data_IF_213099840342
#
_entry.id   IF_213099840342
#
_cell.length_a   1.000
_cell.length_b   1.000
_cell.length_c   1.000
_cell.angle_alpha   90.00
_cell.angle_beta   90.00
_cell.angle_gamma   90.00
#
_symmetry.space_group_name_H-M   'P 1'
#
loop_
_entity.id
_entity.type
_entity.pdbx_description
1 polymer ?
#
# COMPACT_ATOMS: atom_id res chain seq x y z
N UNK A 1 4.28 9.18 -10.24
CA UNK A 1 4.14 8.34 -11.17
C UNK A 1 5.04 6.89 -11.00
N UNK A 2 3.75 5.79 -11.46
CA UNK A 2 4.60 4.46 -11.14
C UNK A 2 4.45 4.05 -12.75
N UNK A 3 5.21 3.00 -13.45
CA UNK A 3 4.77 2.84 -14.83
C UNK A 3 5.50 0.67 -14.32
N UNK A 4 4.75 0.27 -14.48
CA UNK A 4 5.22 -1.27 -15.30
C UNK A 4 5.48 -1.42 -16.47
N UNK A 5 6.53 -1.88 -17.14
CA UNK A 5 6.94 -2.47 -18.60
C UNK A 5 6.91 -3.48 -18.86
N UNK A 6 6.11 -4.44 -18.92
CA UNK A 6 6.22 -5.99 -19.19
C UNK A 6 7.40 -6.36 -18.41
N UNK A 7 6.60 -6.53 -16.96
CA UNK A 7 7.13 -7.28 -15.82
C UNK A 7 6.61 -8.49 -15.78
N UNK A 8 7.87 -9.30 -15.41
CA UNK A 8 7.88 -10.74 -15.21
C UNK A 8 8.44 -10.82 -13.68
N UNK A 9 7.93 -11.97 -13.46
CA UNK A 9 8.75 -12.58 -11.96
C UNK A 9 8.22 -14.34 -11.75
N UNK A 10 9.36 -14.38 -12.24
CA UNK A 10 9.55 -16.34 -12.21
C UNK A 10 10.08 -16.78 -11.06
N UNK A 11 9.85 -17.60 -10.16
CA UNK A 11 10.49 -18.58 -9.69
C UNK A 11 10.86 -19.98 -10.05
N UNK A 12 12.17 -20.35 -10.85
CA UNK A 12 12.15 -21.77 -11.47
C UNK A 12 11.18 -21.41 -12.87
N UNK A 13 10.72 -22.52 -12.72
CA UNK A 13 9.39 -22.48 -13.67
C UNK A 13 7.93 -22.41 -12.66
N UNK A 14 7.98 -21.48 -11.84
CA UNK A 14 6.90 -21.33 -11.56
C UNK A 14 6.91 -19.26 -12.31
N UNK A 15 6.07 -19.40 -12.79
CA UNK A 15 5.57 -17.38 -13.05
C UNK A 15 4.45 -17.13 -12.04
N UNK A 16 4.70 -15.82 -11.62
CA UNK A 16 4.10 -15.36 -10.28
C UNK A 16 3.77 -13.65 -11.19
N UNK A 17 3.81 -13.43 -11.39
CA UNK A 17 3.61 -12.08 -12.90
C UNK A 17 4.22 -12.51 -14.08
N UNK A 18 2.90 -12.32 -14.50
CA UNK A 18 3.70 -12.61 -16.59
C UNK A 18 3.31 -11.64 -17.40
N UNK A 19 4.32 -10.87 -17.71
CA UNK A 19 4.33 -9.77 -18.73
C UNK A 19 3.39 -8.95 -18.44
N UNK A 20 3.20 -8.30 -17.15
CA UNK A 20 2.13 -7.24 -16.75
C UNK A 20 2.96 -5.71 -17.32
N UNK A 21 2.13 -5.00 -17.48
CA UNK A 21 2.54 -3.60 -17.59
C UNK A 21 0.78 -2.68 -17.38
N UNK A 22 1.12 -1.35 -16.70
CA UNK A 22 0.44 -0.90 -15.75
C UNK A 22 1.26 0.47 -15.73
N UNK A 23 0.23 1.74 -15.91
CA UNK A 23 0.40 3.13 -15.63
C UNK A 23 -0.31 3.22 -14.09
N UNK A 24 0.23 3.49 -13.27
CA UNK A 24 -0.25 4.66 -11.90
C UNK A 24 -0.08 5.91 -12.04
N UNK A 25 -1.04 6.77 -12.20
CA UNK A 25 -0.49 8.40 -12.41
C UNK A 25 -0.65 9.14 -11.41
N UNK A 26 0.37 10.21 -11.17
CA UNK A 26 0.05 11.04 -9.70
C UNK A 26 -1.15 11.51 -9.01
N UNK A 27 -1.12 11.25 -7.92
CA UNK A 27 -2.33 11.53 -7.14
C UNK A 27 -3.49 10.37 -7.31
N UNK A 28 -3.76 9.55 -7.93
CA UNK A 28 -4.74 8.51 -8.36
C UNK A 28 -4.16 7.25 -7.42
N UNK A 29 -5.47 6.74 -6.82
CA UNK A 29 -5.38 5.57 -5.73
C UNK A 29 -5.62 4.03 -6.87
N UNK A 30 -4.86 3.48 -6.85
CA UNK A 30 -5.23 1.79 -7.29
C UNK A 30 -5.17 0.82 -6.97
N UNK A 31 -6.13 0.59 -6.33
CA UNK A 31 -6.45 -0.84 -5.92
C UNK A 31 -5.78 -2.15 -6.86
N UNK A 32 -5.45 -3.22 -6.38
CA UNK A 32 -5.31 -4.26 -6.94
C UNK A 32 -6.32 -5.21 -5.87
N UNK A 33 -6.92 -6.08 -6.74
CA UNK A 33 -7.97 -7.25 -6.26
C UNK A 33 -7.23 -8.10 -6.47
N UNK A 34 -7.33 -9.55 -6.07
CA UNK A 34 -7.33 -10.88 -6.22
C UNK A 34 -7.04 -12.16 -5.18
N UNK A 35 -7.10 -13.25 -5.50
CA UNK A 35 -7.14 -14.00 -4.63
C UNK A 35 -5.63 -14.18 -4.32
N UNK A 36 -5.98 -15.48 -3.64
CA UNK A 36 -4.58 -15.79 -2.72
C UNK A 36 -3.63 -16.49 -3.41
N UNK A 37 -2.18 -16.12 -3.74
CA UNK A 37 -1.24 -16.01 -4.61
C UNK A 37 -1.26 -15.93 -5.91
N UNK A 38 -2.03 -14.60 -6.20
CA UNK A 38 -2.08 -14.04 -7.53
C UNK A 38 -1.32 -12.92 -7.91
N UNK A 39 -0.20 -13.17 -6.63
CA UNK A 39 0.77 -12.21 -7.05
C UNK A 39 0.83 -10.46 -6.43
N UNK A 40 -0.26 -10.45 -5.88
CA UNK A 40 -0.20 -8.70 -5.50
C UNK A 40 0.86 -8.86 -4.05
N UNK A 41 1.24 -9.15 -3.54
CA UNK A 41 2.43 -8.86 -2.37
C UNK A 41 3.77 -8.83 -3.11
N UNK A 42 3.81 -9.74 -4.39
CA UNK A 42 4.88 -9.70 -5.06
C UNK A 42 5.29 -8.23 -5.68
N UNK A 43 4.28 -7.45 -6.43
CA UNK A 43 3.94 -6.51 -7.25
C UNK A 43 4.64 -5.36 -5.75
N UNK A 44 3.97 -5.50 -4.66
CA UNK A 44 4.61 -4.24 -3.58
C UNK A 44 5.94 -4.63 -3.20
N UNK A 45 6.57 -5.67 -2.88
CA UNK A 45 7.63 -6.26 -3.00
C UNK A 45 8.24 -5.58 -4.04
N UNK A 46 8.72 -5.58 -5.46
CA UNK A 46 9.37 -5.26 -6.63
C UNK A 46 9.05 -3.32 -6.04
N UNK A 47 8.16 -3.05 -5.93
CA UNK A 47 8.14 -1.58 -5.85
C UNK A 47 8.61 -1.08 -4.74
N UNK A 48 9.07 -1.65 -3.36
CA UNK A 48 10.23 -1.12 -2.51
C UNK A 48 10.97 -2.36 -2.35
N UNK A 49 11.27 -2.48 -3.68
CA UNK A 49 13.21 -3.31 -3.95
C UNK A 49 12.98 -4.89 -3.56
N UNK A 50 12.06 -4.96 -2.26
CA UNK A 50 12.60 -6.13 -1.49
C UNK A 50 13.40 -7.59 -2.77
N UNK A 51 12.29 -7.42 -4.10
CA UNK A 51 12.77 -8.36 -4.97
C UNK A 51 12.83 -7.80 -6.32
N UNK A 52 13.50 -8.23 -7.36
CA UNK A 52 13.73 -7.36 -8.60
C UNK A 52 12.55 -8.78 -9.74
N UNK A 53 12.34 -7.92 -10.56
CA UNK A 53 11.43 -8.92 -11.60
C UNK A 53 12.84 -9.68 -12.19
N UNK A 54 12.44 -10.64 -13.15
CA UNK A 54 13.33 -11.70 -13.89
C UNK A 54 13.21 -10.78 -15.13
N UNK A 55 12.04 -9.83 -15.63
CA UNK A 55 12.32 -9.45 -16.79
C UNK A 55 11.30 -8.25 -16.90
N UNK A 56 11.70 -6.74 -17.51
CA UNK A 56 10.69 -6.20 -17.93
C UNK A 56 11.53 -4.45 -16.49
N UNK A 57 10.59 -3.70 -16.79
CA UNK A 57 11.07 -2.67 -16.20
C UNK A 57 10.26 -2.37 -15.35
N UNK A 58 10.37 -1.42 -14.36
CA UNK A 58 9.59 -0.58 -13.13
C UNK A 58 10.42 0.66 -13.05
N UNK A 59 9.41 2.08 -13.90
CA UNK A 59 10.11 3.27 -13.37
C UNK A 59 8.99 3.77 -11.92
N UNK A 60 9.14 4.63 -11.21
CA UNK A 60 9.02 5.34 -10.16
C UNK A 60 9.49 7.16 -10.80
N UNK A 61 8.71 8.09 -10.73
CA UNK A 61 8.62 9.11 -11.66
C UNK A 61 9.99 9.28 -12.72
N UNK A 62 9.83 8.09 -13.18
CA UNK A 62 10.82 8.32 -14.59
C UNK A 62 12.00 8.09 -14.82
N UNK A 63 12.39 7.19 -13.28
CA UNK A 63 13.64 6.48 -12.85
C UNK A 63 13.18 4.92 -13.21
N UNK A 64 13.86 4.51 -13.67
CA UNK A 64 14.20 2.96 -13.85
C UNK A 64 14.51 2.12 -12.62
N UNK A 65 13.79 1.83 -11.09
CA UNK A 65 14.03 1.19 -10.32
C UNK A 65 14.84 0.14 -10.63
N UNK A 66 14.50 -0.65 -12.22
CA UNK A 66 14.56 -2.29 -11.78
C UNK A 66 16.51 -2.74 -11.70
N UNK A 67 17.43 -1.58 -12.07
CA UNK A 67 18.74 -1.79 -12.52
C UNK A 67 19.48 -0.95 -10.92
N UNK A 68 18.69 -0.02 -10.24
CA UNK A 68 19.41 0.43 -8.95
C UNK A 68 20.25 -0.39 -7.96
N UNK A 69 21.64 0.02 -7.76
CA UNK A 69 21.88 -0.07 -6.81
C UNK A 69 20.78 0.12 -5.08
N UNK A 70 21.31 -0.61 -4.07
CA UNK A 70 20.69 -0.37 -2.69
C UNK A 70 20.84 0.91 -2.75
N UNK A 71 21.97 1.49 -2.56
CA UNK A 71 22.35 2.99 -1.77
C UNK A 71 21.39 3.57 -2.91
N UNK A 72 21.42 3.93 -3.73
CA UNK A 72 20.26 4.38 -5.18
C UNK A 72 19.14 4.08 -5.16
N UNK A 73 18.66 2.87 -4.80
CA UNK A 73 17.07 2.96 -4.20
C UNK A 73 17.19 2.95 -3.11
N UNK A 74 17.50 3.94 -1.85
CA UNK A 74 17.16 4.43 -1.19
C UNK A 74 16.64 5.56 -1.29
N UNK A 75 17.00 6.14 -2.22
CA UNK A 75 16.29 7.85 -1.89
C UNK A 75 15.20 7.53 -2.94
N UNK A 76 14.78 6.42 -3.94
CA UNK A 76 13.52 6.20 -3.75
C UNK A 76 12.90 5.29 -2.77
N UNK A 77 12.92 4.96 -1.70
CA UNK A 77 12.32 4.51 -0.59
C UNK A 77 11.75 5.59 -0.16
N UNK A 78 12.66 6.52 0.51
CA UNK A 78 11.89 8.04 1.13
C UNK A 78 11.25 8.47 0.57
N UNK A 79 10.60 8.29 -0.85
CA UNK A 79 9.17 8.70 -1.16
C UNK A 79 8.32 7.79 -1.02
N UNK A 80 8.19 6.80 -0.70
CA UNK A 80 7.29 5.53 -0.36
C UNK A 80 6.93 5.54 0.75
N UNK A 81 5.37 5.40 1.69
CA UNK A 81 5.28 5.13 2.96
C UNK A 81 4.78 3.31 2.38
N UNK A 82 5.18 2.87 3.58
CA UNK A 82 4.35 1.11 3.38
C UNK A 82 3.50 0.98 4.37
N UNK A 83 2.01 0.57 4.75
CA UNK A 83 1.47 -0.06 5.49
C UNK A 83 1.36 -1.67 5.51
N UNK A 84 1.68 -2.34 6.22
CA UNK A 84 1.54 -3.90 6.21
C UNK A 84 0.59 -4.25 6.77
N UNK A 85 0.29 -5.34 6.40
CA UNK A 85 -0.81 -6.67 6.49
C UNK A 85 -0.73 -6.48 8.44
N UNK A 86 0.14 -6.33 9.14
CA UNK A 86 -0.15 -6.73 10.17
C UNK A 86 1.05 -5.40 11.29
N UNK A 87 0.58 -4.25 10.36
CA UNK A 87 1.05 -3.07 10.89
C UNK A 87 2.41 -3.12 10.79
N UNK A 88 3.53 -3.98 11.56
CA UNK A 88 4.96 -4.29 11.62
C UNK A 88 5.49 -3.55 12.05
N UNK A 89 4.78 -2.62 13.50
CA UNK A 89 5.46 -1.83 14.87
C UNK A 89 6.58 -2.62 15.63
N UNK A 90 6.99 -1.55 15.75
CA UNK A 90 8.15 -1.75 16.41
C UNK A 90 7.80 -2.62 18.04
N UNK A 91 7.68 -3.60 18.36
CA UNK A 91 7.14 -3.53 20.20
C UNK A 91 8.02 -3.25 21.12
N UNK A 92 8.87 -2.64 20.86
CA UNK A 92 10.01 -1.80 21.97
C UNK A 92 10.12 -0.86 21.97
N UNK A 93 9.34 -0.24 20.77
CA UNK A 93 9.21 1.45 20.55
C UNK A 93 8.03 1.71 21.49
N UNK A 94 7.93 3.05 21.61
CA UNK A 94 6.11 3.47 21.76
C UNK A 94 6.17 4.04 20.82
N UNK A 95 4.54 4.12 20.43
CA UNK A 95 3.61 4.86 19.75
C UNK A 95 4.60 6.33 18.62
N UNK A 96 4.51 7.30 19.71
CA UNK A 96 5.61 8.10 19.07
C UNK A 96 7.10 7.89 18.46
N UNK A 97 7.27 7.15 19.28
CA UNK A 97 8.49 6.59 18.63
C UNK A 97 8.48 6.01 16.97
N UNK A 98 7.88 4.89 17.11
CA UNK A 98 7.06 4.16 15.95
C UNK A 98 7.30 5.18 14.68
N UNK A 99 6.51 5.87 14.97
CA UNK A 99 6.17 6.89 13.67
C UNK A 99 7.48 8.03 13.83
N UNK A 100 8.15 8.18 14.49
CA UNK A 100 9.30 9.21 14.88
C UNK A 100 10.65 8.25 13.86
N UNK A 101 10.21 6.71 13.51
CA UNK A 101 12.12 6.22 13.30
C UNK A 101 11.94 6.50 12.00
N UNK A 102 11.84 6.68 10.71
CA UNK A 102 11.92 7.21 9.99
C UNK A 102 12.50 8.77 10.08
N UNK A 103 12.29 9.63 10.65
CA UNK A 103 11.98 11.11 10.69
C UNK A 103 14.06 10.88 11.33
N UNK A 104 14.16 10.21 12.20
CA UNK A 104 15.36 10.25 13.17
C UNK A 104 16.51 9.51 11.97
N UNK A 105 15.85 8.46 11.16
CA UNK A 105 16.99 7.55 10.51
C UNK A 105 17.00 9.07 9.29
N UNK A 106 16.65 9.57 8.54
CA UNK A 106 16.46 9.99 7.35
C UNK A 106 17.16 11.35 7.17
N UNK A 107 16.28 12.27 8.60
CA UNK A 107 16.46 13.26 8.33
C UNK A 107 17.24 14.19 9.61
N UNK A 108 17.86 15.53 9.19
CA UNK A 108 18.55 16.43 10.49
C UNK A 108 17.66 16.82 11.29
N UNK A 109 16.23 16.59 11.74
CA UNK A 109 15.32 17.98 12.00
C UNK A 109 15.82 17.28 13.55
N UNK A 110 15.55 18.62 14.49
CA UNK A 110 15.45 18.62 16.19
C UNK A 110 14.72 17.75 16.48
N UNK A 111 15.09 17.05 17.63
CA UNK A 111 13.79 16.09 18.05
C UNK A 111 12.26 16.75 18.33
N UNK A 112 12.68 18.41 19.10
CA UNK A 112 11.17 19.14 19.29
C UNK A 112 10.99 19.39 17.78
N UNK A 113 11.14 19.44 16.17
CA UNK A 113 10.39 19.19 15.14
C UNK A 113 9.83 18.19 15.00
N UNK A 114 10.59 16.95 15.30
CA UNK A 114 9.66 15.65 15.04
C UNK A 114 8.86 15.13 16.07
N UNK A 115 9.18 15.76 16.96
CA UNK A 115 7.41 15.52 18.35
C UNK A 115 6.45 16.25 17.92
N UNK A 116 6.66 17.37 17.04
CA UNK A 116 5.55 18.37 16.56
C UNK A 116 4.87 17.70 14.94
N UNK A 117 6.07 17.09 14.56
CA UNK A 117 5.22 16.08 13.44
C UNK A 117 4.86 14.98 13.68
N UNK A 118 4.96 14.57 14.99
CA UNK A 118 4.31 13.20 15.43
C UNK A 118 3.33 13.28 15.96
N UNK A 119 3.11 14.41 16.90
CA UNK A 119 1.58 14.97 17.61
C UNK A 119 0.85 15.12 16.04
N UNK A 120 1.16 16.08 14.57
CA UNK A 120 0.18 15.84 13.90
C UNK A 120 -0.31 14.99 13.28
N UNK A 121 0.71 14.06 12.76
CA UNK A 121 0.44 12.52 12.34
C UNK A 121 -0.82 11.79 12.55
N UNK A 122 -0.13 11.80 13.94
CA UNK A 122 -1.05 10.75 14.96
C UNK A 122 -2.29 11.46 15.42
N UNK A 123 -1.96 13.20 15.48
CA UNK A 123 -4.23 13.45 15.40
C UNK A 123 -4.65 13.21 13.91
N UNK A 124 -3.89 13.43 12.78
CA UNK A 124 -4.54 13.10 11.56
C UNK A 124 -5.22 11.55 11.95
N UNK A 125 -4.92 10.44 12.11
CA UNK A 125 -5.17 9.56 12.14
C UNK A 125 -6.30 8.99 13.69
N UNK A 126 -6.30 10.03 14.59
CA UNK A 126 -7.31 10.19 15.64
C UNK A 126 -6.97 9.35 16.75
N UNK A 127 -5.48 9.57 16.84
CA UNK A 127 -4.41 8.53 18.10
C UNK A 127 -3.89 9.83 18.67
N UNK A 128 -4.01 11.62 19.02
CA UNK A 128 -4.27 12.32 19.59
C UNK A 128 -3.62 12.10 21.12
N UNK A 129 -2.78 12.38 22.07
CA UNK A 129 -2.29 11.57 23.32
C UNK A 129 -1.65 10.47 23.55
N UNK A 130 -1.75 9.44 22.41
CA UNK A 130 -1.42 8.12 22.62
C UNK A 130 0.29 8.03 21.63
N UNK A 131 1.24 9.29 22.15
CA UNK A 131 2.59 9.07 21.63
C UNK A 131 3.47 8.17 22.55
N UNK A 132 3.04 8.19 23.99
CA UNK A 132 3.55 7.19 24.97
C UNK A 132 3.20 6.00 25.49
N UNK A 133 2.05 5.45 24.41
CA UNK A 133 1.38 4.10 24.75
C UNK A 133 2.85 3.08 23.95
N UNK A 134 2.51 1.87 24.19
CA UNK A 134 3.33 0.78 23.55
C UNK A 134 2.16 -0.34 22.88
N UNK A 135 2.53 -0.57 21.51
CA UNK A 135 1.69 -1.33 20.67
C UNK A 135 1.05 -2.56 20.72
N UNK A 136 1.07 -3.10 22.57
CA UNK A 136 0.81 -3.67 22.70
C UNK A 136 -0.45 -3.58 23.90
N UNK A 137 -0.55 -2.30 24.30
CA UNK A 137 -1.57 -1.47 24.89
C UNK A 137 -2.78 -1.25 23.65
N UNK A 138 -2.48 -1.17 22.09
CA UNK A 138 -3.56 -0.73 21.52
C UNK A 138 -4.47 -2.10 20.61
N UNK A 139 -5.71 -1.82 20.45
CA UNK A 139 -6.44 -2.86 19.38
C UNK A 139 -6.29 -2.75 18.17
N UNK A 140 -6.05 -3.48 17.36
CA UNK A 140 -6.01 -4.28 15.70
C UNK A 140 -6.22 -3.03 15.13
N UNK A 141 -6.71 -2.23 15.35
CA UNK A 141 -7.59 -0.72 14.47
C UNK A 141 -6.19 0.19 14.76
N UNK A 142 -6.08 0.62 16.36
CA UNK A 142 -5.19 1.90 16.91
C UNK A 142 -4.09 1.35 15.84
N UNK A 143 -3.02 -0.06 15.86
CA UNK A 143 -2.29 -0.73 15.23
C UNK A 143 -2.10 -0.15 14.22
N UNK A 144 -3.02 -0.68 12.90
CA UNK A 144 -3.19 0.26 11.61
C UNK A 144 -3.28 1.45 11.63
N UNK A 145 -3.79 2.39 12.74
CA UNK A 145 -3.59 3.90 12.34
C UNK A 145 -2.24 4.51 13.02
N UNK A 146 -1.32 3.68 13.87
CA UNK A 146 -0.06 4.23 13.77
C UNK A 146 0.67 3.67 12.86
N UNK A 147 0.29 2.83 12.50
CA UNK A 147 1.24 1.84 10.91
C UNK A 147 1.17 3.13 9.62
N UNK A 148 -0.17 3.66 9.71
CA UNK A 148 -0.39 4.73 9.09
C UNK A 148 0.38 6.32 9.06
N UNK A 149 0.26 6.57 10.23
CA UNK A 149 0.80 7.54 10.45
C UNK A 149 2.40 7.89 10.54
N UNK A 150 3.08 6.32 11.06
CA UNK A 150 4.45 6.27 10.45
C UNK A 150 4.71 6.64 9.02
N UNK A 151 4.00 5.77 8.29
CA UNK A 151 4.11 5.50 6.43
C UNK A 151 4.13 6.84 5.97
N UNK A 152 3.54 7.91 6.85
CA UNK A 152 2.90 8.95 6.16
C UNK A 152 4.04 10.54 7.18
N UNK A 153 4.52 9.70 8.12
CA UNK A 153 5.65 11.10 8.83
C UNK A 153 6.61 11.45 7.58
N UNK A 154 6.97 10.98 6.81
CA UNK A 154 8.22 12.05 5.63
C UNK A 154 7.46 12.61 4.67
N UNK A 155 6.20 12.68 4.48
CA UNK A 155 5.65 12.92 3.89
C UNK A 155 5.83 12.25 2.14
N UNK A 156 5.72 10.81 2.28
CA UNK A 156 5.40 10.24 0.94
C UNK A 156 4.49 10.55 -0.01
N UNK A 157 5.38 10.68 -1.09
CA UNK A 157 4.55 11.17 -2.47
C UNK A 157 3.83 10.07 -2.88
N UNK A 158 4.56 8.64 -2.36
CA UNK A 158 4.10 6.87 -2.92
C UNK A 158 3.23 6.46 -1.26
N UNK A 159 2.36 5.95 -1.23
CA UNK A 159 1.36 5.33 -0.40
C UNK A 159 1.41 4.07 -0.63
N UNK A 160 2.07 2.75 -0.40
CA UNK A 160 1.66 1.26 -0.84
C UNK A 160 1.04 0.58 0.73
N UNK A 161 0.31 -0.08 0.47
CA UNK A 161 -0.89 -0.77 1.46
C UNK A 161 -0.58 -2.43 1.23
N UNK A 162 -0.37 -3.16 1.95
CA UNK A 162 -0.95 -4.35 1.97
C UNK A 162 -1.95 -5.17 2.93
N UNK A 163 -2.86 -5.19 2.39
CA UNK A 163 -4.17 -5.45 3.16
C UNK A 163 -4.47 -4.91 4.72
N UNK A 164 -4.47 -3.44 4.34
CA UNK A 164 -4.83 -2.79 5.19
C UNK A 164 -6.10 -2.85 6.13
N UNK A 165 -7.20 -3.17 5.89
CA UNK A 165 -8.04 -3.55 6.68
C UNK A 165 -8.58 -5.28 7.10
N UNK A 166 -7.09 -5.73 6.79
CA UNK A 166 -7.30 -7.35 7.29
C UNK A 166 -7.20 -7.67 8.70
N UNK A 167 -8.05 -8.54 8.89
CA UNK A 167 -8.33 -8.63 10.24
C UNK A 167 -9.06 -7.66 11.14
N UNK A 168 -9.82 -7.25 10.86
CA UNK A 168 -10.40 -6.01 11.64
C UNK A 168 -11.89 -6.47 11.04
N UNK A 169 -12.81 -5.64 12.40
CA UNK A 169 -14.12 -5.98 12.04
C UNK A 169 -14.69 -4.81 10.52
N UNK A 170 -16.06 -4.85 9.92
CA UNK A 170 -16.22 -4.14 9.20
C UNK A 170 -16.42 -2.21 9.51
N UNK A 171 -16.78 -2.46 11.08
CA UNK A 171 -16.75 -0.82 11.11
C UNK A 171 -15.43 0.23 11.06
N UNK A 172 -14.73 -0.75 11.51
CA UNK A 172 -12.84 -0.07 11.65
C UNK A 172 -12.23 -0.51 10.75
N UNK A 173 -12.76 -1.51 9.41
CA UNK A 173 -11.97 -1.74 8.25
C UNK A 173 -12.72 -0.41 7.42
N UNK A 174 -13.58 0.24 7.68
CA UNK A 174 -14.28 1.41 6.81
C UNK A 174 -13.25 2.73 7.48
N UNK A 175 -13.50 2.57 8.43
CA UNK A 175 -12.84 3.66 9.49
C UNK A 175 -11.48 3.72 8.71
N UNK A 176 -10.40 2.58 8.48
CA UNK A 176 -9.33 2.92 7.75
C UNK A 176 -9.39 3.06 6.54
N UNK A 177 -10.68 2.93 5.72
CA UNK A 177 -10.53 2.92 4.34
C UNK A 177 -10.47 4.77 4.42
N UNK A 178 -11.83 5.13 5.23
CA UNK A 178 -11.37 6.25 5.59
C UNK A 178 -10.57 7.45 5.53
N UNK A 179 -9.20 6.84 6.69
CA UNK A 179 -8.12 7.20 6.71
C UNK A 179 -7.35 7.29 5.60
N UNK A 180 -7.33 6.44 4.77
CA UNK A 180 -6.51 6.15 3.40
C UNK A 180 -6.76 6.83 2.43
N UNK A 181 -8.45 7.20 2.29
CA UNK A 181 -8.88 8.48 1.32
C UNK A 181 -8.62 9.72 1.56
N UNK A 182 -8.89 10.10 2.91
CA UNK A 182 -8.40 11.34 3.66
C UNK A 182 -6.89 11.99 3.60
N UNK A 183 -5.83 10.69 3.82
CA UNK A 183 -4.64 10.99 3.47
C UNK A 183 -4.00 11.21 1.85
N UNK A 184 -4.45 10.13 1.20
CA UNK A 184 -4.45 10.50 -0.04
C UNK A 184 -4.57 11.94 -0.27
N UNK A 185 -5.72 12.60 -0.40
CA UNK A 185 -6.35 13.67 -0.30
C UNK A 185 -5.94 14.78 0.13
N UNK A 186 -5.09 14.88 1.18
CA UNK A 186 -4.42 15.38 2.29
C UNK A 186 -3.10 16.04 1.74
N UNK A 187 -2.73 14.53 1.23
CA UNK A 187 -1.17 14.49 0.87
C UNK A 187 -0.86 14.90 -0.88
N UNK A 188 -1.83 14.40 -1.60
CA UNK A 188 -1.84 14.41 -2.63
C UNK A 188 -0.82 13.26 -3.73
N UNK A 189 -0.80 12.29 -2.78
CA UNK A 189 -0.10 11.23 -3.08
C UNK A 189 -1.03 10.00 -3.50
N UNK A 190 0.05 9.46 -4.82
CA UNK A 190 -0.57 8.53 -5.16
C UNK A 190 -0.04 7.04 -3.86
N UNK A 191 -1.17 6.24 -4.52
CA UNK A 191 -1.57 5.10 -3.72
C UNK A 191 -2.03 4.21 -4.30
N UNK A 192 -1.32 2.86 -3.92
CA UNK A 192 -1.19 1.56 -4.59
C UNK A 192 -2.00 0.52 -3.17
N UNK A 193 -3.07 0.25 -3.18
CA UNK A 193 -3.64 -0.89 -1.88
C UNK A 193 -3.89 -2.33 -3.04
N UNK A 194 -3.32 -3.00 -2.16
CA UNK A 194 -3.53 -4.66 -2.44
C UNK A 194 -4.46 -4.96 -1.01
N UNK A 195 -5.73 -5.47 -1.63
CA UNK A 195 -6.71 -6.29 -0.54
C UNK A 195 -7.44 -6.91 -1.72
N UNK A 196 -7.94 -8.00 -0.82
CA UNK A 196 -9.33 -8.78 -1.35
C UNK A 196 -10.81 -8.45 -0.42
N UNK A 197 -10.51 -6.85 0.20
CA UNK A 197 -11.89 -6.09 0.62
C UNK A 197 -12.60 -5.65 -0.35
N UNK A 198 -13.85 -6.07 -1.04
CA UNK A 198 -14.75 -5.06 -1.88
C UNK A 198 -14.96 -3.79 -1.79
N UNK A 199 -15.57 -4.00 -0.35
CA UNK A 199 -15.79 -2.27 0.34
C UNK A 199 -14.57 -1.65 0.27
N UNK A 200 -13.58 -1.76 0.49
CA UNK A 200 -12.74 -0.74 1.23
C UNK A 200 -12.23 -0.98 -0.32
N UNK A 201 -11.81 -1.83 -1.15
CA UNK A 201 -11.46 -1.11 -2.94
C UNK A 201 -12.47 -0.19 -3.83
N UNK A 202 -13.61 -0.24 -3.25
CA UNK A 202 -14.25 0.56 -4.25
C UNK A 202 -14.89 1.84 -3.48
N UNK A 203 -14.39 1.68 -2.40
CA UNK A 203 -14.42 3.21 -1.43
C UNK A 203 -13.24 4.45 -1.57
N UNK A 204 -12.11 3.41 -1.65
CA UNK A 204 -10.70 4.09 -1.35
C UNK A 204 -9.87 4.36 -3.13
N UNK A 205 -10.55 3.41 -3.81
CA UNK A 205 -10.13 3.28 -5.35
C UNK A 205 -10.53 4.17 -6.38
N UNK A 206 -9.83 5.23 -7.25
CA UNK A 206 -9.63 5.53 -8.53
C UNK A 206 -9.97 5.31 -9.65
N UNK A 207 -9.18 3.87 -9.51
CA UNK A 207 -9.07 2.49 -10.68
C UNK A 207 -9.05 1.27 -9.54
N UNK A 208 -9.17 0.07 -10.30
CA UNK A 208 -9.91 -0.92 -9.58
C UNK A 208 -9.20 -2.46 -10.66
N UNK A 209 -7.91 -2.91 -10.17
CA UNK A 209 -7.09 -3.81 -11.31
C UNK A 209 -7.82 -5.54 -10.64
N UNK A 210 -7.98 -6.35 -11.36
CA UNK A 210 -8.17 -7.11 -10.95
C UNK A 210 -6.90 -8.61 -11.39
N UNK A 211 -5.91 -9.06 -10.47
CA UNK A 211 -4.85 -9.58 -10.52
C UNK A 211 -5.00 -11.17 -10.91
N UNK A 212 -5.17 -11.72 -11.60
CA UNK A 212 -5.61 -13.53 -11.54
C UNK A 212 -4.08 -14.13 -11.96
N UNK A 213 -3.87 -14.67 -11.34
CA UNK A 213 -2.92 -15.86 -12.35
C UNK A 213 -1.50 -14.91 -12.81
N UNK A 214 -1.21 -14.14 -11.81
CA UNK A 214 -0.19 -13.27 -12.22
C UNK A 214 -0.41 -12.07 -13.17
N UNK A 215 -1.37 -12.39 -14.02
CA UNK A 215 -2.22 -11.30 -15.13
C UNK A 215 -3.25 -10.20 -14.72
N UNK A 216 -3.35 -9.00 -15.45
CA UNK A 216 -4.86 -8.44 -15.07
C UNK A 216 -5.28 -8.42 -16.07
N UNK A 217 -6.41 -8.95 -15.19
CA UNK A 217 -7.90 -9.18 -15.88
C UNK A 217 -8.53 -8.29 -16.29
N UNK A 218 -8.77 -7.06 -15.64
CA UNK A 218 -9.03 -5.92 -15.81
C UNK A 218 -8.65 -4.55 -15.00
N UNK A 219 -8.64 -3.57 -15.64
CA UNK A 219 -8.26 -2.17 -14.79
C UNK A 219 -9.04 -1.32 -15.56
N UNK A 220 -10.18 -0.65 -14.55
CA UNK A 220 -11.31 0.40 -14.37
C UNK A 220 -11.73 0.74 -13.56
N UNK A 221 -12.26 2.02 -13.67
CA UNK A 221 -12.90 2.84 -12.61
C UNK A 221 -14.05 2.11 -12.09
N UNK A 222 -14.19 2.52 -10.85
CA UNK A 222 -14.80 1.31 -9.65
C UNK A 222 -16.09 1.28 -10.86
N UNK A 223 -16.81 2.49 -11.22
CA UNK A 223 -18.71 2.42 -11.42
C UNK A 223 -18.43 1.20 -13.04
N UNK A 224 -17.06 1.39 -13.63
CA UNK A 224 -16.87 0.36 -14.46
C UNK A 224 -16.50 -1.06 -14.52
N UNK A 225 -15.75 -1.06 -13.51
CA UNK A 225 -15.35 -2.28 -12.79
C UNK A 225 -16.55 -3.14 -12.27
N UNK A 226 -17.49 -2.39 -11.83
CA UNK A 226 -19.07 -2.79 -11.00
C UNK A 226 -19.50 -3.63 -12.25
N UNK A 227 -19.61 -3.39 -13.14
CA UNK A 227 -20.91 -3.34 -14.54
C UNK A 227 -20.17 -4.15 -15.52
N UNK A 228 -18.82 -4.84 -15.24
CA UNK A 228 -17.54 -5.55 -15.84
C UNK A 228 -18.76 -7.15 -16.32
N UNK A 229 -18.58 -7.16 -17.92
CA UNK A 229 -19.08 -8.23 -18.25
C UNK A 229 -18.22 -9.66 -18.19
N UNK A 230 -17.10 -9.25 -17.81
CA UNK A 230 -15.83 -10.93 -17.22
C UNK A 230 -16.66 -11.75 -16.35
N UNK A 231 -16.93 -12.70 -17.07
CA UNK A 231 -17.12 -13.63 -15.21
C UNK A 231 -16.28 -13.43 -14.60
N UNK A 232 -15.07 -13.70 -14.84
CA UNK A 232 -14.03 -13.89 -13.91
C UNK A 232 -13.98 -12.51 -12.51
N UNK A 233 -14.59 -11.10 -13.33
CA UNK A 233 -14.68 -10.43 -12.43
C UNK A 233 -15.96 -9.90 -11.56
N UNK A 234 -17.19 -10.59 -12.29
CA UNK A 234 -18.19 -10.82 -11.62
C UNK A 234 -18.06 -11.94 -10.55
N UNK A 235 -17.44 -13.10 -10.86
CA UNK A 235 -17.34 -14.09 -9.91
C UNK A 235 -16.84 -13.16 -8.32
N UNK A 236 -15.80 -12.41 -8.57
CA UNK A 236 -15.07 -11.96 -7.97
C UNK A 236 -15.82 -11.10 -7.30
N UNK A 237 -16.48 -10.27 -7.25
CA UNK A 237 -17.56 -8.88 -6.72
C UNK A 237 -18.44 -9.88 -5.73
N UNK A 238 -19.10 -10.90 -6.62
CA UNK A 238 -20.07 -11.51 -5.76
C UNK A 238 -19.55 -12.94 -5.11
N UNK A 239 -17.79 -13.17 -4.57
CA UNK A 239 -17.83 -14.13 -4.23
C UNK A 239 -17.78 -15.51 -4.43
N UNK A 240 -18.46 -16.07 -5.94
CA UNK A 240 -18.71 -16.87 -6.10
C UNK A 240 -17.07 -17.73 -6.99
N UNK A 241 -17.59 -19.56 -6.14
CA UNK A 241 -16.27 -19.84 -7.18
C UNK A 241 -17.18 -20.50 -7.74
N UNK A 242 -15.63 -20.43 -9.38
CA UNK A 242 -16.59 -21.19 -10.43
C UNK A 242 -16.18 -22.51 -9.89
N UNK A 243 -17.38 -23.50 -10.22
CA UNK A 243 -17.10 -25.22 -10.07
C UNK A 243 -17.80 -25.54 -9.39
N UNK A 244 -18.80 -24.92 -8.05
CA UNK A 244 -19.48 -25.79 -7.29
C UNK A 244 -20.54 -25.28 -7.28
#
# INVERSE_FOLDING_TARGET
>A
MIELKNVTVAYGSRVILDNISMTIGDGVTLVILGGSGSGKSTLLRLLIGLQKPTAGHILVDGVDITSLSESEFDQVRRKMGMVFQYSALFDSLSVGENVAFGLRQHTKLSDEDIKKIVSQRLDWVGLAGYEDYMPNELSGGMKKRVSLARAIAEDASILLYDEPTSGLDPITSMQISHLIRAMQKRLGCTSLVVTHDMRSAFYVGDAIALLDKGNFVEVSPPAQFQESKKKLVQSFIHGQVDGV
#
